data_IF_258376152490
#
_entry.id   IF_258376152490
#
_cell.length_a   1.000
_cell.length_b   1.000
_cell.length_c   1.000
_cell.angle_alpha   90.00
_cell.angle_beta   90.00
_cell.angle_gamma   90.00
#
_symmetry.space_group_name_H-M   'P 1'
#
loop_
_entity.id
_entity.type
_entity.pdbx_description
1 polymer ?
#
# COMPACT_ATOMS: atom_id res chain seq x y z
N UNK A 1 3.60 -12.35 19.10
CA UNK A 1 3.92 -12.32 17.35
C UNK A 1 2.76 -11.07 17.14
N UNK A 2 3.84 -9.92 16.36
CA UNK A 2 3.27 -8.90 16.34
C UNK A 2 2.30 -8.98 14.77
N UNK A 3 1.27 -8.19 14.46
CA UNK A 3 0.78 -8.00 13.18
C UNK A 3 1.84 -7.94 11.75
N UNK A 4 2.84 -7.37 12.52
CA UNK A 4 4.10 -7.50 11.31
C UNK A 4 5.28 -7.93 11.92
N UNK A 5 5.27 -9.16 11.74
CA UNK A 5 6.73 -9.83 12.34
C UNK A 5 8.02 -9.82 11.57
N UNK A 6 7.62 -9.85 10.18
CA UNK A 6 8.89 -9.73 9.14
C UNK A 6 9.69 -8.76 9.17
N UNK A 7 8.47 -7.09 9.59
CA UNK A 7 9.19 -5.79 9.71
C UNK A 7 9.04 -5.20 8.38
N UNK A 8 8.59 -5.95 7.35
CA UNK A 8 8.20 -5.51 5.86
C UNK A 8 7.40 -4.41 5.70
N UNK A 9 7.74 -3.31 4.87
CA UNK A 9 6.38 -2.60 4.73
C UNK A 9 5.81 -3.19 3.44
N UNK A 10 4.09 -3.34 3.53
CA UNK A 10 3.73 -3.56 2.37
C UNK A 10 2.85 -2.50 1.66
N UNK A 11 3.11 -1.38 2.14
CA UNK A 11 2.74 -0.43 1.15
C UNK A 11 3.57 0.55 1.54
N UNK A 12 3.61 1.51 0.04
CA UNK A 12 4.29 2.41 -0.49
C UNK A 12 2.93 3.97 -1.27
N UNK A 13 3.27 5.06 -0.53
CA UNK A 13 2.84 6.40 -1.32
C UNK A 13 3.35 6.87 -1.97
N UNK A 14 3.10 6.62 -3.36
CA UNK A 14 3.88 7.07 -4.82
C UNK A 14 3.19 8.22 -4.92
N UNK A 15 2.73 8.90 -3.68
CA UNK A 15 1.99 10.57 -3.95
C UNK A 15 0.60 10.55 -4.57
N UNK A 16 -0.17 11.92 -4.76
CA UNK A 16 -1.48 11.88 -5.38
C UNK A 16 -2.88 10.76 -5.12
N UNK A 17 -2.68 10.63 -3.73
CA UNK A 17 -3.40 9.44 -2.84
C UNK A 17 -3.02 8.36 -3.33
N UNK A 18 -1.91 7.99 -4.29
CA UNK A 18 -2.10 6.21 -4.67
C UNK A 18 -1.30 5.95 -3.96
N UNK A 19 -2.00 4.31 -3.98
CA UNK A 19 -1.32 3.70 -3.23
C UNK A 19 -1.08 2.46 -3.41
N UNK A 20 0.28 1.92 -3.16
CA UNK A 20 1.53 0.31 -3.99
C UNK A 20 1.08 -0.51 -3.05
N UNK A 21 1.22 -1.66 -3.67
CA UNK A 21 1.26 -2.93 -2.40
C UNK A 21 1.95 -3.99 -2.71
N UNK A 22 2.29 -5.07 -2.29
CA UNK A 22 2.90 -6.00 -2.60
C UNK A 22 2.04 -7.34 -1.62
N UNK A 23 2.05 -8.71 -2.65
CA UNK A 23 0.64 -9.50 -2.04
C UNK A 23 1.35 -10.41 -1.40
N UNK A 24 2.37 -10.79 -1.42
CA UNK A 24 3.54 -11.67 -1.01
C UNK A 24 4.18 -11.58 0.45
N UNK A 25 3.97 -12.70 1.32
CA UNK A 25 5.08 -12.72 2.95
C UNK A 25 6.13 -12.62 2.22
N UNK A 26 6.45 -12.25 3.38
CA UNK A 26 8.43 -12.13 3.57
C UNK A 26 9.11 -11.20 2.60
N UNK A 27 7.97 -10.35 1.56
CA UNK A 27 8.50 -8.84 1.39
C UNK A 27 8.71 -9.00 -0.17
N UNK A 28 8.13 -10.14 -0.76
CA UNK A 28 7.39 -10.35 -2.59
C UNK A 28 9.06 -9.86 -3.17
N UNK A 29 8.67 -9.31 -4.35
CA UNK A 29 10.06 -8.80 -5.14
C UNK A 29 10.26 -7.30 -4.85
N UNK A 30 9.68 -6.38 -3.96
CA UNK A 30 9.42 -5.47 -3.83
C UNK A 30 9.81 -4.07 -4.68
N UNK A 31 9.05 -4.19 -5.89
CA UNK A 31 8.46 -3.59 -6.63
C UNK A 31 7.06 -2.73 -6.60
N UNK A 32 6.55 -3.45 -5.08
CA UNK A 32 4.93 -2.78 -5.21
C UNK A 32 4.07 -2.70 -6.06
N UNK A 33 4.33 -3.08 -7.72
CA UNK A 33 3.47 -3.43 -8.36
C UNK A 33 2.09 -4.59 -8.55
N UNK A 34 2.36 -5.37 -7.44
CA UNK A 34 0.81 -6.43 -7.32
C UNK A 34 -0.47 -5.95 -7.53
N UNK A 35 -0.29 -4.40 -6.50
CA UNK A 35 -1.45 -3.70 -6.90
C UNK A 35 -1.35 -2.02 -6.62
N UNK A 36 -1.97 -1.11 -7.56
CA UNK A 36 -2.26 0.46 -6.88
C UNK A 36 -3.27 0.64 -7.25
N UNK A 37 -3.74 1.41 -5.80
CA UNK A 37 -5.08 2.00 -6.17
C UNK A 37 -4.41 3.66 -6.15
N UNK A 38 -5.62 4.43 -7.00
CA UNK A 38 -5.36 5.43 -6.37
C UNK A 38 -6.81 6.16 -6.37
N UNK A 39 -6.81 7.11 -5.50
CA UNK A 39 -8.23 7.37 -4.56
C UNK A 39 -8.09 8.99 -4.82
N UNK A 40 -9.50 9.20 -5.69
CA UNK A 40 -10.18 10.47 -5.70
C UNK A 40 -11.18 10.48 -4.71
N UNK A 41 -11.12 11.80 -3.60
CA UNK A 41 -11.55 11.92 -2.69
C UNK A 41 -12.22 13.16 -2.76
N UNK A 42 -13.57 13.41 -2.85
CA UNK A 42 -14.34 14.89 -2.59
C UNK A 42 -15.16 14.68 -1.42
N UNK A 43 -15.26 16.20 -1.18
CA UNK A 43 -16.14 15.86 0.08
C UNK A 43 -17.17 16.53 -0.17
N UNK A 44 -18.51 16.02 0.43
CA UNK A 44 -19.93 16.42 0.30
C UNK A 44 -20.21 17.16 1.46
N UNK A 45 -20.52 18.90 0.75
CA UNK A 45 -21.31 19.65 2.03
C UNK A 45 -22.20 19.30 2.88
N UNK A 46 -22.23 19.44 4.29
CA UNK A 46 -23.12 18.96 4.91
C UNK A 46 -24.04 20.39 4.78
#
# INVERSE_FOLDING_TARGET
MGANPDKTDRIRLLGKNTFSFEDLPNGGDKDYNDIIVQLNLSVSPV
#
